data_IF_335225957345
#
_entry.id   IF_335225957345
#
_cell.length_a   1.000
_cell.length_b   1.000
_cell.length_c   1.000
_cell.angle_alpha   90.00
_cell.angle_beta   90.00
_cell.angle_gamma   90.00
#
_symmetry.space_group_name_H-M   'P 1'
#
loop_
_entity.id
_entity.type
_entity.pdbx_description
1 polymer ?
#
# COMPACT_ATOMS: atom_id res chain seq x y z
N UNK A 1 10.28 13.37 26.85
CA UNK A 1 10.10 12.25 26.22
C UNK A 1 11.84 11.40 26.35
N UNK A 2 12.75 11.90 26.10
CA UNK A 2 13.42 10.95 26.39
C UNK A 2 13.64 10.24 28.01
N UNK A 3 13.50 10.55 29.02
CA UNK A 3 13.46 10.32 30.07
C UNK A 3 12.47 8.86 30.48
N UNK A 4 11.53 9.04 29.68
CA UNK A 4 10.39 8.18 29.47
C UNK A 4 10.73 6.78 29.22
N UNK A 5 11.37 7.12 27.57
CA UNK A 5 11.81 5.97 26.84
C UNK A 5 12.99 5.16 27.60
N UNK A 6 14.09 6.13 28.32
CA UNK A 6 15.25 5.55 28.88
C UNK A 6 14.38 4.84 30.29
N UNK A 7 12.84 5.15 30.92
CA UNK A 7 12.80 4.15 32.20
C UNK A 7 12.08 3.00 31.06
N UNK A 8 11.84 3.03 30.06
CA UNK A 8 11.27 1.78 29.74
C UNK A 8 12.20 0.98 29.20
N UNK A 9 13.38 1.16 28.54
CA UNK A 9 14.87 0.67 28.26
C UNK A 9 15.43 0.20 29.55
N UNK A 10 15.80 0.78 30.21
CA UNK A 10 16.49 0.80 31.89
C UNK A 10 16.28 -0.26 32.34
N UNK A 11 14.63 -0.26 32.89
CA UNK A 11 13.66 -1.49 33.48
C UNK A 11 13.55 -2.89 32.55
N UNK A 12 13.62 -2.98 31.24
CA UNK A 12 13.47 -3.59 30.53
C UNK A 12 14.77 -4.74 30.45
N UNK A 13 15.81 -4.29 30.26
CA UNK A 13 16.84 -4.46 30.23
C UNK A 13 17.76 -4.91 30.96
N UNK A 14 17.85 -4.45 32.29
CA UNK A 14 18.25 -4.55 33.38
C UNK A 14 17.99 -6.01 34.38
N UNK A 15 16.89 -6.46 33.56
CA UNK A 15 16.14 -7.62 34.62
C UNK A 15 16.21 -8.74 33.41
N UNK A 16 17.32 -9.18 32.92
CA UNK A 16 17.74 -10.23 31.77
C UNK A 16 18.29 -11.45 32.88
N UNK A 17 19.49 -10.77 33.45
CA UNK A 17 20.58 -11.66 33.81
C UNK A 17 20.81 -12.08 35.21
N UNK A 18 19.65 -11.46 36.15
CA UNK A 18 19.60 -12.27 37.48
C UNK A 18 17.99 -11.97 38.26
N UNK A 19 16.69 -13.13 37.57
CA UNK A 19 15.91 -13.16 37.95
C UNK A 19 15.96 -14.63 38.79
N UNK A 20 15.09 -14.51 40.06
CA UNK A 20 14.78 -15.76 40.45
C UNK A 20 13.53 -15.85 40.10
N UNK A 21 13.94 -17.71 40.02
CA UNK A 21 12.96 -18.16 38.82
C UNK A 21 11.40 -17.71 39.77
N UNK A 22 10.39 -17.72 38.84
CA UNK A 22 8.25 -17.24 39.11
C UNK A 22 8.42 -18.36 40.47
N UNK A 23 8.98 -19.42 40.38
CA UNK A 23 8.39 -20.80 41.02
C UNK A 23 9.42 -20.15 42.18
N UNK A 24 10.76 -20.20 42.33
CA UNK A 24 11.32 -19.38 43.76
C UNK A 24 10.80 -18.14 44.45
N UNK A 25 10.00 -17.15 43.78
CA UNK A 25 9.68 -15.92 44.24
C UNK A 25 8.15 -16.61 44.79
N UNK A 26 7.11 -17.58 44.41
CA UNK A 26 5.78 -17.66 45.02
C UNK A 26 6.42 -18.84 46.24
N UNK A 27 7.32 -19.55 46.02
CA UNK A 27 8.05 -20.12 47.18
C UNK A 27 8.55 -19.27 48.11
N UNK A 28 9.10 -17.93 48.08
CA UNK A 28 9.58 -16.92 49.26
C UNK A 28 8.32 -16.28 49.75
N UNK A 29 7.75 -15.98 48.91
CA UNK A 29 6.31 -15.43 49.61
C UNK A 29 5.48 -16.95 50.55
N UNK A 30 5.03 -17.37 49.84
CA UNK A 30 4.55 -18.55 50.93
C UNK A 30 5.35 -19.12 52.19
N UNK A 31 6.98 -19.17 52.04
CA UNK A 31 7.84 -19.65 53.19
C UNK A 31 7.95 -18.66 53.86
N UNK A 32 7.55 -17.08 53.66
CA UNK A 32 7.43 -16.22 54.29
C UNK A 32 6.42 -15.81 54.74
N UNK A 33 4.81 -16.31 54.66
CA UNK A 33 3.94 -16.28 54.77
C UNK A 33 3.63 -17.48 55.88
N UNK A 34 4.03 -18.53 55.93
CA UNK A 34 3.67 -19.92 56.81
C UNK A 34 4.79 -19.19 58.15
N UNK A 35 6.32 -18.39 58.03
CA UNK A 35 6.37 -18.48 58.96
C UNK A 35 5.98 -17.48 60.36
N UNK A 36 4.69 -16.65 59.71
CA UNK A 36 3.97 -15.88 61.25
C UNK A 36 2.41 -16.10 60.89
N UNK A 37 2.07 -17.12 60.25
CA UNK A 37 0.96 -18.22 60.35
C UNK A 37 0.91 -19.67 60.07
N UNK A 38 1.60 -20.27 61.13
CA UNK A 38 1.90 -21.90 60.76
C UNK A 38 1.04 -22.41 60.31
N UNK A 39 -0.47 -22.74 60.85
CA UNK A 39 -1.61 -22.99 60.51
C UNK A 39 -1.91 -22.85 59.29
N UNK A 40 -1.30 -23.93 58.39
CA UNK A 40 -1.77 -24.50 56.61
C UNK A 40 -3.29 -24.50 57.10
N UNK A 41 -4.14 -23.60 56.94
CA UNK A 41 -5.41 -23.98 56.42
C UNK A 41 -5.64 -24.20 54.71
N UNK A 42 -6.61 -25.67 54.33
CA UNK A 42 -6.43 -25.96 53.11
C UNK A 42 -6.92 -24.67 51.96
N UNK A 43 -7.40 -23.55 52.46
CA UNK A 43 -7.38 -22.46 51.41
C UNK A 43 -5.89 -21.77 51.67
N UNK A 44 -5.30 -21.69 52.08
CA UNK A 44 -3.62 -21.42 51.65
C UNK A 44 -3.16 -22.39 51.37
N UNK A 45 -3.28 -23.96 50.96
CA UNK A 45 -2.74 -24.74 50.14
C UNK A 45 -3.32 -24.20 48.71
N UNK A 46 -4.49 -23.80 48.82
CA UNK A 46 -5.25 -24.15 47.39
C UNK A 46 -4.59 -22.80 46.96
N UNK A 47 -4.33 -21.58 47.10
CA UNK A 47 -3.98 -20.46 46.90
C UNK A 47 -2.65 -20.85 46.84
N UNK A 48 -1.74 -21.27 47.89
CA UNK A 48 -0.54 -21.37 46.85
C UNK A 48 -0.40 -22.68 45.68
N UNK A 49 -1.10 -23.51 45.24
CA UNK A 49 -1.41 -24.33 43.71
C UNK A 49 -1.97 -23.29 43.05
N UNK A 50 -3.02 -22.42 43.69
CA UNK A 50 -3.18 -21.30 42.45
C UNK A 50 -2.04 -20.32 41.56
N UNK A 51 -1.46 -19.92 42.88
CA UNK A 51 -0.06 -19.33 42.57
C UNK A 51 1.20 -20.27 41.87
N UNK A 52 1.23 -21.41 41.82
CA UNK A 52 2.36 -22.11 41.03
C UNK A 52 1.66 -22.17 40.17
N UNK A 53 0.40 -22.46 39.72
CA UNK A 53 -0.47 -22.60 38.13
C UNK A 53 -0.41 -21.85 37.44
N UNK A 54 -0.06 -19.59 37.68
CA UNK A 54 -0.06 -18.80 37.04
C UNK A 54 -1.73 -18.29 37.20
N UNK A 55 -2.58 -18.89 37.62
CA UNK A 55 -4.06 -18.55 37.74
C UNK A 55 -4.04 -17.11 37.97
N UNK A 56 -5.26 -16.63 37.28
CA UNK A 56 -5.62 -14.85 37.80
C UNK A 56 -5.86 -14.79 39.22
N UNK A 57 -6.26 -13.61 39.58
CA UNK A 57 -6.31 -13.10 41.07
C UNK A 57 -5.62 -13.56 42.22
N UNK A 58 -5.22 -14.50 42.13
CA UNK A 58 -4.00 -15.20 43.30
C UNK A 58 -3.55 -14.07 44.50
N UNK A 59 -2.79 -13.44 43.61
CA UNK A 59 -2.31 -12.15 44.07
C UNK A 59 -3.23 -10.99 45.17
N UNK A 60 -4.58 -11.33 44.85
CA UNK A 60 -5.62 -10.28 45.13
C UNK A 60 -6.09 -10.97 46.34
N UNK A 61 -6.06 -12.15 46.29
CA UNK A 61 -7.15 -13.04 47.31
C UNK A 61 -5.56 -13.23 48.44
N UNK A 62 -4.37 -13.35 47.86
CA UNK A 62 -3.39 -13.40 48.61
C UNK A 62 -3.55 -11.90 49.74
N UNK A 63 -3.53 -10.79 49.24
CA UNK A 63 -3.32 -9.80 49.90
C UNK A 63 -4.52 -10.07 50.52
N UNK A 64 -6.17 -10.19 50.53
CA UNK A 64 -7.32 -10.06 50.90
C UNK A 64 -6.64 -11.19 52.25
N UNK A 65 -5.83 -12.07 52.49
CA UNK A 65 -6.04 -12.93 53.55
C UNK A 65 -5.10 -12.24 54.51
N UNK A 66 -3.94 -11.44 53.97
CA UNK A 66 -2.75 -10.88 54.64
C UNK A 66 -3.83 -9.76 55.65
N UNK A 67 -4.81 -9.11 54.82
CA UNK A 67 -5.87 -7.72 55.25
C UNK A 67 -6.28 -8.36 56.46
N UNK A 68 -6.78 -9.82 56.53
CA UNK A 68 -7.76 -10.48 57.03
C UNK A 68 -7.39 -10.99 58.37
N UNK A 69 -5.69 -11.37 58.20
CA UNK A 69 -4.98 -12.03 59.16
C UNK A 69 -4.73 -10.38 60.14
N UNK A 70 -4.13 -9.59 59.24
CA UNK A 70 -4.22 -7.96 60.03
C UNK A 70 -5.12 -7.69 60.91
N UNK A 71 -6.89 -7.86 60.18
CA UNK A 71 -7.86 -7.23 61.04
C UNK A 71 -8.22 -8.44 62.21
N UNK A 72 -7.72 -9.46 62.35
CA UNK A 72 -7.88 -10.49 63.61
C UNK A 72 -6.96 -10.29 64.26
N UNK A 73 -5.47 -9.88 64.58
CA UNK A 73 -4.43 -9.40 65.07
C UNK A 73 -4.14 -10.52 65.29
N UNK A 74 -3.80 -11.62 63.88
CA UNK A 74 -3.22 -12.74 63.91
C UNK A 74 -1.65 -12.38 63.29
N UNK A 75 -1.68 -11.03 62.54
CA UNK A 75 -0.06 -10.52 62.30
C UNK A 75 -0.20 -9.39 62.34
N UNK A 76 0.74 -8.80 62.64
CA UNK A 76 0.93 -7.38 62.63
C UNK A 76 1.24 -6.93 61.41
N UNK A 77 1.41 -5.17 60.62
CA UNK A 77 1.54 -4.56 59.80
C UNK A 77 2.70 -4.63 59.45
N UNK A 78 3.40 -4.17 60.37
CA UNK A 78 4.73 -4.72 59.43
C UNK A 78 5.15 -6.07 59.08
N UNK A 79 4.92 -6.98 59.23
CA UNK A 79 4.85 -8.27 58.64
C UNK A 79 4.04 -9.37 57.64
N UNK A 80 2.82 -8.21 57.94
CA UNK A 80 2.25 -8.27 56.81
C UNK A 80 2.65 -7.05 55.57
N UNK A 81 3.51 -6.28 55.64
CA UNK A 81 3.92 -5.14 54.58
C UNK A 81 5.35 -6.14 53.92
N UNK A 82 5.82 -6.95 54.78
CA UNK A 82 6.63 -7.49 54.52
C UNK A 82 6.48 -9.02 54.21
N UNK A 83 5.45 -9.54 53.87
CA UNK A 83 4.99 -10.57 52.92
C UNK A 83 4.26 -9.82 51.52
N UNK A 84 4.07 -9.03 51.73
CA UNK A 84 3.21 -7.93 50.52
C UNK A 84 4.78 -7.89 49.40
N UNK A 85 6.01 -7.42 50.15
CA UNK A 85 7.01 -6.85 49.45
C UNK A 85 7.71 -8.26 48.22
N UNK A 86 7.64 -9.61 48.91
CA UNK A 86 7.40 -10.98 48.33
C UNK A 86 6.49 -11.11 47.38
N UNK A 87 5.42 -10.60 47.02
CA UNK A 87 4.25 -10.39 46.80
C UNK A 87 4.24 -9.50 45.08
N UNK A 88 5.00 -8.52 45.43
CA UNK A 88 4.98 -7.44 44.26
C UNK A 88 6.13 -8.08 43.14
N UNK A 89 7.28 -8.93 43.08
CA UNK A 89 7.90 -9.23 41.59
C UNK A 89 8.01 -10.94 41.11
N UNK A 90 6.42 -11.02 40.99
CA UNK A 90 5.84 -12.64 40.59
C UNK A 90 5.26 -12.28 39.55
N UNK A 91 5.41 -11.24 38.73
CA UNK A 91 5.02 -10.54 37.78
C UNK A 91 5.80 -11.12 36.25
N UNK A 92 5.69 -12.34 35.55
CA UNK A 92 6.35 -12.66 34.50
C UNK A 92 5.06 -11.98 33.01
N UNK A 93 5.59 -11.26 32.55
CA UNK A 93 4.73 -11.29 31.46
C UNK A 93 4.61 -12.18 30.63
N UNK A 94 3.67 -12.53 29.83
CA UNK A 94 3.69 -13.79 28.74
C UNK A 94 4.24 -13.67 27.81
N UNK A 95 5.11 -14.76 26.98
CA UNK A 95 6.09 -14.54 25.83
C UNK A 95 4.94 -14.53 24.71
N UNK A 96 3.32 -14.59 25.28
CA UNK A 96 2.69 -14.20 23.95
C UNK A 96 2.29 -12.69 24.08
N UNK A 97 2.28 -12.08 25.26
CA UNK A 97 2.28 -10.97 25.22
C UNK A 97 3.46 -10.15 24.93
N UNK A 98 4.56 -10.30 24.85
CA UNK A 98 5.70 -9.94 24.60
C UNK A 98 6.19 -10.12 22.98
N UNK A 99 5.14 -11.04 22.30
CA UNK A 99 5.27 -11.02 20.54
C UNK A 99 4.35 -10.47 19.94
N UNK A 100 2.94 -10.67 20.70
CA UNK A 100 1.61 -10.20 19.81
C UNK A 100 1.20 -8.93 19.95
N UNK A 101 1.70 -7.91 20.68
CA UNK A 101 1.52 -6.54 20.98
C UNK A 101 2.67 -5.62 19.96
N UNK A 102 3.77 -6.06 19.86
CA UNK A 102 4.31 -5.86 19.13
C UNK A 102 3.88 -5.75 17.56
N UNK A 103 3.42 -7.23 17.22
CA UNK A 103 3.36 -7.46 15.65
C UNK A 103 1.66 -6.77 15.43
N UNK A 104 0.72 -6.57 16.23
CA UNK A 104 -0.27 -5.71 17.14
C UNK A 104 -0.40 -4.11 16.15
N UNK A 105 0.95 -3.50 17.30
CA UNK A 105 1.61 -2.01 16.54
C UNK A 105 2.08 -1.74 15.22
N UNK A 106 2.85 -2.68 14.90
CA UNK A 106 3.15 -2.97 13.15
C UNK A 106 2.09 -2.44 12.22
N UNK A 107 1.26 -3.81 12.61
CA UNK A 107 -0.54 -3.79 11.68
C UNK A 107 -1.09 -2.41 12.09
N UNK A 108 -1.06 -1.76 12.84
CA UNK A 108 -1.92 -0.49 13.03
C UNK A 108 -1.06 0.50 12.73
N UNK A 109 -0.39 0.57 12.87
CA UNK A 109 0.79 1.34 11.62
C UNK A 109 0.68 1.31 10.70
N UNK A 110 1.21 0.16 10.37
CA UNK A 110 1.32 -0.31 8.54
C UNK A 110 -0.31 0.71 8.23
N UNK A 111 -1.38 0.14 8.86
CA UNK A 111 -2.79 0.35 8.14
C UNK A 111 -3.20 1.52 8.10
N UNK A 112 -2.61 2.79 9.24
CA UNK A 112 -2.73 3.69 9.39
C UNK A 112 -2.22 4.80 8.11
N UNK A 113 -0.98 4.49 7.73
CA UNK A 113 -0.03 4.80 7.17
C UNK A 113 -1.01 4.41 5.69
N UNK A 114 -1.24 3.15 5.42
CA UNK A 114 -1.81 2.79 4.31
C UNK A 114 -3.38 3.61 3.95
N UNK A 115 -3.89 3.53 4.64
CA UNK A 115 -4.81 4.77 4.63
C UNK A 115 -4.47 5.72 4.03
N UNK A 116 -3.93 6.20 5.23
CA UNK A 116 -3.76 8.01 5.07
C UNK A 116 -3.26 8.25 3.50
N UNK A 117 -2.63 7.33 2.99
CA UNK A 117 -1.72 7.87 1.88
C UNK A 117 -2.82 7.00 0.65
N UNK A 118 -3.47 5.98 0.79
CA UNK A 118 -4.75 5.73 -0.28
C UNK A 118 -6.00 6.79 -0.29
N UNK A 119 -6.52 7.18 1.07
CA UNK A 119 -7.68 7.48 0.95
C UNK A 119 -7.88 8.71 1.21
N UNK A 120 -6.69 9.90 0.97
CA UNK A 120 -7.21 11.20 1.39
C UNK A 120 -8.52 11.64 1.26
N UNK A 121 -9.58 10.95 1.09
CA UNK A 121 -10.93 11.90 1.02
C UNK A 121 -11.76 11.27 2.17
N UNK A 122 -11.56 9.81 2.64
CA UNK A 122 -12.87 9.28 3.14
C UNK A 122 -12.16 9.58 4.43
N UNK A 123 -12.59 10.61 5.43
CA UNK A 123 -12.22 10.66 6.67
C UNK A 123 -13.13 9.99 7.82
N UNK A 124 -14.17 9.58 7.32
CA UNK A 124 -14.94 8.22 8.44
C UNK A 124 -13.84 7.54 8.60
N UNK A 125 -13.28 6.49 8.01
CA UNK A 125 -12.63 5.42 8.05
C UNK A 125 -11.30 5.77 8.52
N UNK A 126 -10.79 7.21 8.56
CA UNK A 126 -9.87 7.68 9.32
C UNK A 126 -9.76 7.71 10.93
N UNK A 127 -11.24 8.55 10.99
CA UNK A 127 -11.32 8.44 12.38
C UNK A 127 -12.14 6.57 13.05
N UNK A 128 -11.91 6.31 12.10
CA UNK A 128 -12.60 4.46 12.73
C UNK A 128 -11.08 4.12 13.00
N UNK A 129 -10.19 4.10 12.31
CA UNK A 129 -8.82 3.85 12.60
C UNK A 129 -8.42 4.47 13.70
N UNK A 130 -8.59 5.66 14.02
CA UNK A 130 -7.97 6.58 15.13
C UNK A 130 -8.47 5.79 16.69
N UNK A 131 -10.06 5.75 16.30
CA UNK A 131 -10.60 5.12 17.67
C UNK A 131 -10.36 3.89 18.08
N UNK A 132 -10.27 2.72 16.87
CA UNK A 132 -9.34 1.38 16.90
C UNK A 132 -8.19 1.55 17.87
N UNK A 133 -7.18 2.35 17.51
CA UNK A 133 -6.06 2.73 17.88
C UNK A 133 -6.01 2.67 19.35
N UNK A 134 -7.09 3.65 19.46
CA UNK A 134 -7.35 4.35 20.93
C UNK A 134 -7.19 3.36 22.06
N UNK A 135 -8.66 2.82 21.53
CA UNK A 135 -8.89 1.07 22.29
C UNK A 135 -7.93 0.39 22.22
N UNK A 136 -7.67 -0.29 21.50
CA UNK A 136 -6.06 -1.01 21.62
C UNK A 136 -5.19 -0.50 22.18
N UNK A 137 -4.76 0.28 22.54
CA UNK A 137 -3.84 1.24 23.52
C UNK A 137 -4.44 1.51 25.15
N UNK A 138 -5.32 1.66 25.13
CA UNK A 138 -5.95 1.33 26.47
C UNK A 138 -6.11 0.10 27.09
N UNK A 139 -7.02 -1.15 25.93
CA UNK A 139 -6.47 -2.57 26.42
C UNK A 139 -4.83 -2.58 26.76
N UNK A 140 -3.78 -2.49 25.54
CA UNK A 140 -2.42 -2.82 25.92
C UNK A 140 -1.99 -2.39 27.24
N UNK A 141 -2.54 -0.74 27.84
CA UNK A 141 -1.79 -0.35 29.12
C UNK A 141 -2.51 -0.59 30.24
N UNK A 142 -3.98 -1.45 29.50
CA UNK A 142 -4.72 -2.03 31.05
C UNK A 142 -3.89 -3.41 31.39
N UNK A 143 -3.79 -3.87 30.58
CA UNK A 143 -2.99 -5.49 30.47
C UNK A 143 -1.61 -5.50 30.75
N UNK A 144 -1.13 -4.12 31.22
CA UNK A 144 0.39 -4.06 31.67
C UNK A 144 0.95 -4.46 33.12
N UNK A 145 1.26 -5.13 33.58
CA UNK A 145 1.24 -5.99 34.68
C UNK A 145 2.30 -5.27 35.65
N UNK A 146 3.55 -4.20 34.89
CA UNK A 146 4.01 -3.21 35.45
C UNK A 146 3.36 -2.04 36.17
N UNK A 147 1.85 -1.85 35.94
CA UNK A 147 1.23 -0.76 36.30
C UNK A 147 0.40 -1.50 37.44
N UNK A 148 0.57 -3.05 37.55
CA UNK A 148 -0.44 -3.30 38.50
C UNK A 148 -0.15 -2.71 39.45
N UNK A 149 -1.40 -2.49 41.16
CA UNK A 149 -1.24 -1.44 42.02
C UNK A 149 0.15 -2.76 43.28
N UNK A 150 0.12 -3.62 42.79
CA UNK A 150 1.05 -5.08 43.35
C UNK A 150 2.37 -4.52 43.16
N UNK A 151 3.26 -4.06 42.07
CA UNK A 151 4.25 -3.57 41.43
C UNK A 151 4.91 -2.63 42.24
N UNK A 152 4.83 -1.50 42.69
CA UNK A 152 4.98 -0.58 43.46
C UNK A 152 4.45 0.04 44.69
N UNK A 153 4.84 -0.57 46.25
CA UNK A 153 3.49 -0.38 47.35
C UNK A 153 4.23 1.14 47.32
N UNK A 154 4.73 2.32 46.59
CA UNK A 154 4.41 4.12 47.11
C UNK A 154 3.60 4.85 45.94
N UNK A 155 2.68 4.03 44.88
CA UNK A 155 2.46 4.46 44.37
C UNK A 155 0.31 4.32 44.33
N UNK A 156 0.22 5.50 44.20
CA UNK A 156 -1.19 5.81 44.26
C UNK A 156 -2.14 5.01 43.84
N UNK A 157 -3.65 5.09 44.40
CA UNK A 157 -5.30 4.22 43.60
C UNK A 157 -5.10 4.56 41.99
N UNK A 158 -4.74 5.87 41.90
CA UNK A 158 -5.21 6.50 41.21
C UNK A 158 -4.02 6.39 39.56
N UNK A 159 -2.70 5.78 39.59
CA UNK A 159 -2.25 6.00 38.81
C UNK A 159 -2.12 5.11 37.69
N UNK A 160 -2.54 4.15 37.59
CA UNK A 160 -3.30 2.79 36.47
C UNK A 160 -4.19 3.69 35.64
N UNK A 161 -5.13 4.10 36.27
CA UNK A 161 -6.36 4.60 35.40
C UNK A 161 -5.94 5.47 34.53
N UNK A 162 -4.95 6.97 34.93
CA UNK A 162 -4.72 8.17 34.61
C UNK A 162 -3.95 7.43 33.24
N UNK A 163 -2.53 6.54 33.63
CA UNK A 163 -2.00 5.90 32.72
C UNK A 163 -2.05 5.73 31.58
N UNK A 164 -3.19 4.49 32.00
CA UNK A 164 -4.63 4.43 30.72
C UNK A 164 -4.84 5.35 30.17
N UNK A 165 -5.50 6.44 30.62
CA UNK A 165 -6.41 7.37 29.80
C UNK A 165 -5.63 8.37 28.83
N UNK A 166 -3.78 8.43 29.87
CA UNK A 166 -3.07 8.91 28.94
C UNK A 166 -2.90 8.43 27.98
N UNK A 167 -2.48 7.02 27.39
CA UNK A 167 -2.29 6.04 26.57
C UNK A 167 -3.09 5.71 25.63
N UNK A 168 -4.27 5.85 26.01
CA UNK A 168 -5.89 5.65 25.41
C UNK A 168 -5.26 6.98 24.07
N UNK A 169 -5.46 8.01 24.45
CA UNK A 169 -5.40 9.11 24.02
C UNK A 169 -3.94 9.76 23.12
N UNK A 170 -2.59 9.63 24.06
CA UNK A 170 -1.39 10.06 22.90
C UNK A 170 -1.05 9.21 22.76
N UNK A 171 -1.30 7.66 22.46
CA UNK A 171 -0.97 6.88 21.38
C UNK A 171 -1.58 6.82 20.00
N UNK A 172 -3.04 6.90 20.13
CA UNK A 172 -3.08 7.39 18.58
C UNK A 172 -2.68 8.75 17.96
N UNK A 173 -2.96 9.81 19.05
CA UNK A 173 -2.17 11.48 18.19
C UNK A 173 -0.84 10.95 17.80
N UNK A 174 0.11 10.45 18.43
CA UNK A 174 1.77 10.12 18.02
C UNK A 174 1.65 9.15 16.58
N UNK A 175 0.81 8.40 16.57
CA UNK A 175 1.02 7.26 15.80
C UNK A 175 0.22 8.28 14.24
N UNK A 176 -0.81 8.50 14.67
CA UNK A 176 -1.49 9.76 13.37
C UNK A 176 -0.40 10.32 12.73
N UNK A 177 0.39 11.62 13.97
CA UNK A 177 1.06 12.31 13.63
C UNK A 177 2.52 11.71 12.89
N UNK A 178 3.20 10.60 13.23
CA UNK A 178 4.19 9.72 12.64
C UNK A 178 3.90 9.54 11.41
N UNK A 179 2.47 8.90 11.24
CA UNK A 179 2.18 8.28 9.73
C UNK A 179 2.01 9.67 9.05
N UNK A 180 1.28 10.56 9.26
CA UNK A 180 1.48 11.69 8.50
C UNK A 180 2.54 12.19 8.12
N UNK A 181 3.55 12.49 8.68
CA UNK A 181 4.44 13.08 8.69
C UNK A 181 5.88 12.29 7.87
N UNK A 182 5.69 10.79 8.01
CA UNK A 182 6.20 10.05 7.26
C UNK A 182 5.51 9.86 5.69
N UNK A 183 4.33 9.41 6.20
CA UNK A 183 3.62 9.94 4.52
C UNK A 183 4.08 10.87 3.62
N UNK A 184 4.33 12.22 4.05
CA UNK A 184 4.34 13.09 3.50
C UNK A 184 5.72 13.15 2.96
N UNK A 185 6.70 12.68 3.66
CA UNK A 185 8.33 12.71 3.46
C UNK A 185 8.44 11.58 2.30
N UNK A 186 7.66 10.30 2.54
CA UNK A 186 8.03 9.18 1.32
C UNK A 186 7.54 9.90 0.06
N UNK A 187 5.84 10.25 0.14
CA UNK A 187 5.96 11.19 -0.79
C UNK A 187 6.48 11.90 -2.01
N UNK A 188 7.12 13.06 -1.29
CA UNK A 188 8.07 13.77 -1.65
C UNK A 188 9.11 13.53 -1.97
N UNK A 189 9.76 12.56 -1.47
CA UNK A 189 10.93 11.70 -1.88
C UNK A 189 10.94 10.94 -3.12
N UNK A 190 9.62 10.18 -3.44
CA UNK A 190 9.08 9.80 -4.79
C UNK A 190 8.82 10.43 -5.72
N UNK A 191 8.10 11.68 -5.42
CA UNK A 191 8.28 12.95 -5.97
C UNK A 191 9.43 13.47 -6.80
N UNK A 192 10.16 13.46 -6.12
CA UNK A 192 11.60 14.25 -6.13
C UNK A 192 12.29 13.19 -6.96
N UNK A 193 12.06 12.10 -7.20
CA UNK A 193 12.81 11.19 -7.82
C UNK A 193 12.24 11.24 -9.40
N UNK A 194 10.94 11.15 -9.42
CA UNK A 194 9.85 10.89 -10.61
C UNK A 194 10.48 12.79 -11.40
N UNK A 195 10.43 13.93 -10.91
CA UNK A 195 10.69 14.52 -11.23
C UNK A 195 12.52 14.95 -12.06
N UNK A 196 13.09 13.90 -11.12
CA UNK A 196 14.56 13.97 -12.10
C UNK A 196 14.07 12.67 -13.16
N UNK A 197 13.95 12.16 -13.26
CA UNK A 197 13.57 11.31 -14.13
C UNK A 197 12.75 11.45 -15.37
N UNK A 198 11.67 12.03 -15.06
CA UNK A 198 11.04 13.36 -15.88
C UNK A 198 11.65 13.41 -17.20
N UNK A 199 12.88 14.52 -15.85
CA UNK A 199 13.75 16.09 -16.51
C UNK A 199 14.85 15.43 -17.38
N UNK A 200 15.13 14.36 -17.11
CA UNK A 200 16.12 13.40 -17.85
C UNK A 200 15.42 12.64 -19.47
N UNK A 201 14.20 12.57 -19.27
CA UNK A 201 13.85 11.73 -20.28
C UNK A 201 12.95 13.32 -21.04
N UNK A 202 12.82 14.05 -20.73
CA UNK A 202 12.19 15.55 -21.46
C UNK A 202 13.44 15.50 -22.32
N UNK A 203 14.66 15.36 -22.22
CA UNK A 203 15.87 15.98 -22.77
C UNK A 203 17.41 14.86 -23.36
N UNK A 204 16.47 13.57 -23.62
CA UNK A 204 16.84 12.58 -24.27
C UNK A 204 16.41 12.46 -25.34
N UNK A 205 17.29 12.76 -26.59
CA UNK A 205 16.69 12.66 -27.95
C UNK A 205 16.10 11.69 -28.24
N UNK A 206 16.28 10.13 -27.89
CA UNK A 206 15.69 8.73 -28.21
C UNK A 206 14.11 9.03 -27.01
N UNK A 207 13.88 10.02 -26.17
CA UNK A 207 12.61 9.78 -25.47
C UNK A 207 11.83 10.47 -26.20
N UNK A 208 11.42 11.75 -25.21
CA UNK A 208 10.42 12.59 -24.97
C UNK A 208 10.11 13.38 -26.34
N UNK A 209 11.24 14.22 -26.59
CA UNK A 209 11.66 15.22 -27.89
C UNK A 209 11.27 14.28 -29.26
N UNK A 210 11.69 12.74 -28.86
CA UNK A 210 11.40 12.08 -30.63
C UNK A 210 9.34 12.26 -30.73
N UNK A 211 8.94 11.92 -29.94
CA UNK A 211 7.95 11.42 -30.24
C UNK A 211 7.11 12.77 -30.31
N UNK A 212 7.60 13.95 -29.36
CA UNK A 212 7.06 15.54 -29.56
C UNK A 212 7.11 15.90 -31.25
N UNK A 213 8.28 15.67 -31.54
CA UNK A 213 8.62 16.17 -32.90
C UNK A 213 7.92 15.07 -33.94
N UNK A 214 8.09 14.12 -33.28
CA UNK A 214 6.89 12.98 -34.85
C UNK A 214 5.20 13.33 -34.57
N UNK A 215 4.93 14.03 -33.38
CA UNK A 215 3.69 14.44 -33.23
C UNK A 215 3.18 15.61 -33.87
N UNK A 216 4.06 16.91 -33.73
CA UNK A 216 3.97 18.08 -34.13
C UNK A 216 4.39 17.92 -35.67
N UNK A 217 5.18 17.33 -36.43
CA UNK A 217 5.53 17.57 -37.99
C UNK A 217 4.94 16.58 -38.71
N UNK A 218 4.08 15.35 -38.08
CA UNK A 218 3.76 13.93 -38.86
C UNK A 218 2.45 14.68 -38.52
N UNK A 219 1.67 15.10 -37.45
CA UNK A 219 0.29 14.88 -37.12
C UNK A 219 -0.18 16.03 -36.46
N UNK A 220 0.19 17.27 -36.85
CA UNK A 220 0.02 18.51 -36.24
C UNK A 220 -0.59 18.79 -35.08
N UNK A 221 -0.31 17.46 -34.04
CA UNK A 221 -0.54 17.55 -32.82
C UNK A 221 0.30 17.52 -31.39
N UNK A 222 -0.12 18.85 -30.67
CA UNK A 222 1.08 19.09 -29.46
C UNK A 222 0.78 18.01 -28.35
N UNK A 223 2.00 17.82 -27.76
CA UNK A 223 2.00 16.49 -27.37
C UNK A 223 2.74 17.20 -25.52
N UNK A 224 2.49 16.87 -24.28
CA UNK A 224 2.89 17.17 -23.35
C UNK A 224 3.38 15.96 -22.65
N UNK A 225 4.63 16.40 -21.53
CA UNK A 225 4.58 15.05 -20.89
C UNK A 225 4.84 14.98 -19.49
N UNK A 226 3.11 14.25 -19.01
CA UNK A 226 2.97 14.91 -18.00
C UNK A 226 3.89 15.17 -16.48
N UNK A 227 3.40 16.21 -15.65
CA UNK A 227 4.15 16.40 -14.86
C UNK A 227 3.82 15.23 -13.31
N UNK A 228 4.11 15.89 -12.20
CA UNK A 228 3.92 15.27 -10.66
C UNK A 228 2.26 15.27 -10.19
N UNK A 229 1.86 16.19 -11.13
CA UNK A 229 0.39 16.40 -10.52
C UNK A 229 -0.40 15.56 -11.40
N UNK A 230 -0.03 15.49 -13.17
CA UNK A 230 -0.53 14.40 -13.91
C UNK A 230 -0.33 13.07 -14.03
N UNK A 231 0.81 12.54 -13.67
CA UNK A 231 1.60 11.19 -14.53
C UNK A 231 1.98 11.03 -12.73
N UNK A 232 2.59 11.31 -11.87
CA UNK A 232 3.30 10.61 -10.69
C UNK A 232 2.30 9.59 -10.05
N UNK A 233 1.16 9.61 -9.72
CA UNK A 233 0.16 8.65 -9.13
C UNK A 233 -0.08 7.54 -10.49
N UNK A 234 0.21 7.93 -11.51
CA UNK A 234 -0.51 6.96 -12.11
C UNK A 234 0.37 5.88 -12.49
N UNK A 235 1.63 6.88 -12.83
CA UNK A 235 2.83 5.64 -13.17
C UNK A 235 3.57 5.26 -12.04
N UNK A 236 3.77 5.98 -10.85
CA UNK A 236 4.33 5.22 -9.58
C UNK A 236 3.87 4.33 -8.83
N UNK A 237 2.58 4.70 -8.84
CA UNK A 237 2.03 3.85 -7.63
C UNK A 237 1.32 2.67 -7.92
N UNK A 238 0.56 2.01 -7.50
CA UNK A 238 -0.23 0.35 -7.26
C UNK A 238 -1.60 1.08 -7.42
N UNK A 239 -2.24 1.82 -7.79
CA UNK A 239 -3.59 2.01 -7.86
C UNK A 239 -4.38 1.26 -8.73
N UNK A 240 -5.53 0.97 -9.03
CA UNK A 240 -6.39 0.78 -9.65
C UNK A 240 -6.48 1.29 -10.88
N UNK A 241 -6.19 0.62 -12.17
CA UNK A 241 -6.63 1.92 -13.46
C UNK A 241 -5.26 2.50 -13.44
N UNK A 242 -4.57 2.13 -12.86
CA UNK A 242 -3.05 2.61 -13.28
C UNK A 242 -2.12 2.33 -14.48
N UNK A 243 -1.52 2.89 -15.29
CA UNK A 243 -0.67 2.04 -16.10
C UNK A 243 0.76 2.92 -15.65
N UNK A 244 1.65 2.01 -16.31
CA UNK A 244 3.30 2.62 -15.80
C UNK A 244 3.07 4.01 -17.48
N UNK A 245 2.79 3.55 -18.33
CA UNK A 245 2.25 4.57 -19.86
C UNK A 245 1.03 4.60 -20.01
N UNK A 246 0.28 6.28 -20.08
CA UNK A 246 -0.89 6.37 -20.60
C UNK A 246 -1.16 7.71 -21.47
N UNK A 247 -1.81 7.75 -22.32
CA UNK A 247 -2.18 8.83 -23.29
C UNK A 247 -3.17 9.50 -22.71
N UNK A 248 -3.21 10.90 -22.31
CA UNK A 248 -4.67 11.68 -22.23
C UNK A 248 -4.91 12.57 -23.14
N UNK A 249 -6.45 12.54 -23.69
CA UNK A 249 -6.88 13.84 -24.71
C UNK A 249 -7.20 14.92 -24.05
N UNK A 250 -5.94 16.00 -24.14
CA UNK A 250 -6.80 17.25 -23.89
C UNK A 250 -7.24 18.39 -24.56
N UNK A 251 -7.86 19.66 -24.35
CA UNK A 251 -8.51 20.31 -25.73
C UNK A 251 -7.44 20.70 -26.35
N UNK A 252 -7.10 20.35 -27.42
CA UNK A 252 -5.95 20.53 -28.82
C UNK A 252 -4.62 19.95 -28.60
N UNK A 253 -4.71 19.11 -27.23
CA UNK A 253 -2.91 18.46 -27.08
C UNK A 253 -3.30 17.02 -26.24
N UNK A 254 -2.31 16.33 -26.11
CA UNK A 254 -2.19 15.11 -25.39
C UNK A 254 -1.25 15.14 -24.21
N UNK A 255 -1.26 14.01 -23.61
CA UNK A 255 -0.84 14.43 -21.98
C UNK A 255 -0.16 12.59 -22.38
N UNK A 256 1.12 12.66 -22.09
CA UNK A 256 2.04 11.36 -22.18
C UNK A 256 2.32 11.16 -20.59
N UNK A 257 1.89 10.32 -19.69
CA UNK A 257 2.27 10.02 -18.54
C UNK A 257 3.11 8.77 -18.63
N UNK A 258 4.28 8.97 -18.20
CA UNK A 258 5.22 7.87 -18.74
C UNK A 258 6.27 7.88 -17.51
N UNK A 259 6.80 6.96 -16.85
CA UNK A 259 7.92 6.83 -16.47
C UNK A 259 8.99 5.81 -16.80
N UNK A 260 9.87 6.25 -17.95
CA UNK A 260 10.83 5.18 -17.80
C UNK A 260 11.30 4.15 -17.40
N UNK A 261 11.36 4.06 -16.30
CA UNK A 261 12.16 2.87 -15.51
C UNK A 261 10.91 2.15 -15.47
N UNK A 262 9.75 2.84 -14.79
CA UNK A 262 8.37 1.84 -14.65
C UNK A 262 7.74 1.42 -15.80
N UNK A 263 7.98 1.15 -16.85
CA UNK A 263 7.79 0.79 -17.90
C UNK A 263 8.88 -0.19 -18.13
N UNK A 264 10.19 -0.19 -18.00
CA UNK A 264 11.04 -1.23 -18.02
C UNK A 264 11.17 -1.96 -16.98
N UNK A 265 9.98 -1.84 -15.30
CA UNK A 265 9.96 -3.14 -14.52
C UNK A 265 8.68 -3.78 -14.65
N UNK A 266 7.75 -2.90 -15.58
CA UNK A 266 6.34 -3.56 -15.72
C UNK A 266 6.31 -4.27 -16.86
N UNK A 267 6.92 -3.89 -17.84
CA UNK A 267 6.46 -4.31 -19.39
C UNK A 267 8.03 -4.47 -19.83
N UNK A 268 9.23 -5.00 -19.09
CA UNK A 268 10.75 -5.19 -19.63
C UNK A 268 10.61 -5.95 -20.77
N UNK A 269 11.33 -5.59 -22.16
CA UNK A 269 11.06 -6.98 -23.21
C UNK A 269 12.47 -7.91 -22.96
N UNK A 270 12.72 -8.61 -22.95
CA UNK A 270 13.72 -9.72 -22.91
C UNK A 270 15.00 -9.17 -23.71
N UNK A 271 15.91 -9.72 -22.47
CA UNK A 271 17.69 -9.47 -23.42
C UNK A 271 17.98 -9.04 -24.46
N UNK A 272 17.01 -10.13 -25.60
CA UNK A 272 17.64 -10.10 -26.94
C UNK A 272 17.12 -8.52 -27.51
N UNK A 273 16.08 -7.84 -27.46
CA UNK A 273 15.41 -6.90 -27.24
C UNK A 273 16.01 -5.91 -27.25
N UNK A 274 16.30 -4.52 -28.12
CA UNK A 274 16.55 -3.31 -27.74
C UNK A 274 15.67 -1.98 -26.48
N UNK A 275 16.09 -2.23 -25.57
CA UNK A 275 14.85 -1.18 -24.60
C UNK A 275 14.65 -0.11 -24.73
N UNK A 276 15.45 0.81 -25.54
CA UNK A 276 15.67 2.05 -26.20
C UNK A 276 14.46 2.02 -27.03
N UNK A 277 14.44 1.17 -28.23
CA UNK A 277 13.93 0.61 -29.50
C UNK A 277 12.00 0.08 -28.76
N UNK A 278 12.50 -0.56 -27.62
CA UNK A 278 11.07 -0.81 -27.16
C UNK A 278 10.55 0.13 -26.45
N UNK A 279 11.30 0.71 -25.83
CA UNK A 279 10.15 1.95 -25.14
C UNK A 279 9.63 3.49 -25.79
N UNK A 280 10.27 3.45 -27.33
CA UNK A 280 10.01 3.97 -28.32
C UNK A 280 8.77 3.19 -28.92
N UNK A 281 8.36 2.09 -29.27
CA UNK A 281 7.14 1.26 -29.34
C UNK A 281 6.07 1.37 -28.46
N UNK A 282 6.92 1.59 -27.25
CA UNK A 282 5.31 1.82 -26.02
C UNK A 282 5.07 3.46 -26.11
N UNK A 283 5.73 4.18 -26.63
CA UNK A 283 5.46 5.71 -26.68
C UNK A 283 4.52 5.78 -27.64
N UNK A 284 4.92 5.33 -28.73
CA UNK A 284 3.98 5.21 -30.31
C UNK A 284 2.78 4.62 -30.10
N UNK A 285 2.70 3.46 -29.21
CA UNK A 285 0.91 2.71 -28.96
C UNK A 285 0.68 3.97 -27.77
N UNK A 286 0.99 4.42 -27.14
CA UNK A 286 0.04 5.85 -25.83
C UNK A 286 -0.24 6.51 -27.30
N UNK A 287 0.79 7.02 -27.67
CA UNK A 287 0.00 7.87 -29.00
C UNK A 287 -0.84 7.73 -30.30
N UNK A 288 -1.01 6.91 -30.41
CA UNK A 288 -2.47 6.05 -30.82
C UNK A 288 -3.17 6.16 -30.86
N UNK A 289 -3.28 5.78 -29.01
CA UNK A 289 -4.55 6.24 -28.17
C UNK A 289 -4.45 7.42 -28.38
N UNK A 290 -3.72 8.76 -28.39
CA UNK A 290 -4.46 10.25 -28.35
C UNK A 290 -4.84 10.25 -29.81
N UNK A 291 -4.11 9.91 -30.66
CA UNK A 291 -5.14 9.84 -32.14
C UNK A 291 -6.09 9.52 -32.51
N UNK A 292 -6.52 8.25 -31.73
CA UNK A 292 -7.89 7.54 -32.06
C UNK A 292 -9.09 8.65 -31.65
N UNK A 293 -8.85 8.80 -30.45
CA UNK A 293 -10.12 9.31 -29.17
C UNK A 293 -10.01 11.12 -29.85
N UNK A 294 -8.82 11.44 -30.27
CA UNK A 294 -8.68 12.75 -31.03
C UNK A 294 -9.73 13.41 -32.07
N UNK A 295 -9.70 11.86 -32.74
CA UNK A 295 -11.40 11.79 -34.39
C UNK A 295 -12.51 11.95 -33.58
N UNK A 296 -12.93 11.74 -32.55
CA UNK A 296 -14.36 11.72 -31.84
C UNK A 296 -14.43 12.97 -30.77
N UNK A 297 -13.42 13.38 -30.32
CA UNK A 297 -13.99 14.51 -29.56
C UNK A 297 -14.44 15.75 -29.93
N UNK A 298 -15.63 16.09 -29.75
CA UNK A 298 -15.97 17.61 -30.43
C UNK A 298 -15.03 18.70 -29.97
N UNK A 299 -14.78 20.07 -31.17
CA UNK A 299 -14.02 21.06 -30.49
C UNK A 299 -15.06 21.24 -29.49
N UNK A 300 -14.52 22.51 -28.73
CA UNK A 300 -15.06 23.22 -28.04
C UNK A 300 -16.52 24.07 -28.37
N UNK A 301 -17.91 23.72 -27.58
CA UNK A 301 -19.09 24.34 -28.38
C UNK A 301 -19.90 23.77 -28.89
N UNK A 302 -18.82 22.93 -29.64
CA UNK A 302 -19.47 21.67 -30.43
C UNK A 302 -20.31 20.61 -30.13
N UNK A 303 -21.58 20.05 -30.51
CA UNK A 303 -22.09 18.81 -29.48
C UNK A 303 -21.51 17.50 -30.51
N UNK A 304 -21.28 17.72 -31.71
CA UNK A 304 -21.34 16.43 -32.07
C UNK A 304 -19.85 15.15 -32.48
N UNK A 305 -20.07 14.42 -32.15
CA UNK A 305 -19.50 13.35 -31.76
C UNK A 305 -18.41 12.62 -32.76
N UNK A 306 -17.24 12.01 -32.82
CA UNK A 306 -17.32 10.97 -33.47
C UNK A 306 -17.46 9.86 -33.20
N UNK A 307 -17.32 8.44 -34.09
CA UNK A 307 -17.08 7.31 -33.15
C UNK A 307 -16.39 6.01 -34.03
N UNK A 308 -15.19 6.64 -34.50
CA UNK A 308 -14.12 6.06 -34.84
C UNK A 308 -13.18 5.19 -34.29
N UNK A 309 -13.34 5.61 -33.02
CA UNK A 309 -12.36 5.14 -31.94
C UNK A 309 -13.40 3.88 -30.96
N UNK A 310 -14.31 3.98 -31.50
CA UNK A 310 -15.46 3.40 -30.77
C UNK A 310 -15.64 2.23 -31.83
N UNK A 311 -15.66 0.80 -30.90
CA UNK A 311 -15.46 -0.52 -32.04
C UNK A 311 -17.00 -0.34 -32.45
N UNK A 312 -17.06 -1.41 -33.49
CA UNK A 312 -18.15 -1.32 -34.57
C UNK A 312 -19.65 -1.95 -34.05
N UNK A 313 -19.53 -2.23 -33.09
CA UNK A 313 -20.55 -3.20 -32.08
C UNK A 313 -20.79 -2.02 -31.21
N UNK A 314 -20.56 -1.20 -30.51
CA UNK A 314 -21.10 -0.27 -29.44
C UNK A 314 -21.12 0.99 -30.17
N UNK A 315 -20.60 1.13 -31.34
CA UNK A 315 -20.92 2.77 -32.06
C UNK A 315 -22.10 3.57 -32.56
N UNK A 316 -23.16 2.02 -32.68
CA UNK A 316 -24.49 2.43 -32.96
C UNK A 316 -25.32 3.49 -31.71
N UNK A 317 -25.02 3.14 -30.53
CA UNK A 317 -25.55 3.68 -29.37
C UNK A 317 -24.64 4.69 -28.70
N UNK A 318 -23.99 5.19 -29.62
CA UNK A 318 -23.05 6.47 -29.63
C UNK A 318 -24.15 7.71 -29.88
N UNK A 319 -24.44 8.77 -29.19
CA UNK A 319 -25.41 9.85 -29.60
C UNK A 319 -24.68 10.97 -29.30
N UNK A 320 -23.90 11.44 -27.92
CA UNK A 320 -23.60 12.26 -27.68
C UNK A 320 -22.06 12.00 -26.21
N UNK A 321 -21.20 13.40 -25.78
CA UNK A 321 -20.15 13.30 -25.48
C UNK A 321 -20.37 11.86 -24.14
N UNK A 322 -21.61 11.62 -23.17
CA UNK A 322 -21.84 11.07 -22.09
C UNK A 322 -21.98 9.62 -22.68
N UNK A 323 -22.62 9.08 -23.72
CA UNK A 323 -22.53 7.48 -24.15
C UNK A 323 -21.16 7.72 -25.16
N UNK A 324 -20.53 8.53 -25.80
CA UNK A 324 -19.14 7.99 -26.24
C UNK A 324 -18.63 7.58 -25.13
N UNK A 325 -18.04 8.49 -23.43
CA UNK A 325 -17.14 8.05 -22.22
C UNK A 325 -18.06 6.79 -22.08
N UNK A 326 -19.26 6.48 -21.61
CA UNK A 326 -19.92 5.28 -21.34
C UNK A 326 -19.12 4.13 -22.57
N UNK A 327 -19.06 4.09 -23.67
CA UNK A 327 -18.82 3.46 -25.04
C UNK A 327 -17.01 3.13 -24.76
N UNK A 328 -16.70 4.07 -24.34
CA UNK A 328 -14.89 3.92 -24.19
C UNK A 328 -15.03 3.13 -22.71
N UNK A 329 -15.94 3.09 -21.95
CA UNK A 329 -15.60 2.04 -20.70
C UNK A 329 -16.11 0.41 -20.89
N UNK A 330 -16.79 0.03 -22.00
CA UNK A 330 -16.83 -1.37 -22.77
C UNK A 330 -15.35 -1.69 -23.26
N UNK A 331 -15.54 -3.24 -22.98
CA UNK A 331 -14.15 -4.10 -22.72
C UNK A 331 -14.19 -4.30 -24.23
N UNK A 332 -15.20 -4.54 -25.28
CA UNK A 332 -15.40 -4.52 -26.38
C UNK A 332 -14.26 -3.33 -27.42
N UNK A 333 -14.93 -2.02 -26.86
CA UNK A 333 -14.13 -0.61 -27.44
C UNK A 333 -12.60 -0.47 -26.57
N UNK A 334 -12.56 -1.06 -25.55
CA UNK A 334 -11.16 -0.89 -25.29
C UNK A 334 -9.97 -1.44 -25.80
N UNK A 335 -10.61 -2.84 -26.31
CA UNK A 335 -9.69 -4.10 -26.73
C UNK A 335 -10.21 -3.23 -28.29
N UNK A 336 -10.81 -2.62 -28.69
CA UNK A 336 -10.76 -2.38 -30.09
C UNK A 336 -9.30 -0.57 -30.12
N UNK A 337 -9.57 -0.01 -29.27
CA UNK A 337 -8.53 0.97 -29.13
C UNK A 337 -6.86 0.18 -28.99
N UNK A 338 -6.80 -0.71 -28.01
CA UNK A 338 -5.50 -1.30 -27.86
C UNK A 338 -4.97 -1.54 -28.95
N UNK A 339 -5.78 -2.45 -30.01
CA UNK A 339 -5.43 -3.31 -31.10
C UNK A 339 -5.12 -1.78 -32.35
N UNK A 340 -5.41 -0.92 -32.39
CA UNK A 340 -4.65 -0.01 -33.39
C UNK A 340 -3.34 0.47 -32.65
N UNK A 341 -3.41 0.73 -31.35
CA UNK A 341 -2.00 1.14 -31.00
C UNK A 341 -1.39 -0.15 -30.73
N UNK A 342 -0.99 -1.15 -31.29
CA UNK A 342 -0.36 -2.19 -30.83
C UNK A 342 -0.30 -2.51 -32.13
N UNK A 343 -0.89 -2.25 -32.99
CA UNK A 343 -0.60 -2.09 -34.69
C UNK A 343 0.14 -0.99 -34.86
N UNK A 344 0.15 0.06 -34.18
CA UNK A 344 1.03 1.50 -34.82
C UNK A 344 2.28 1.33 -34.32
N UNK A 345 2.21 0.77 -32.97
CA UNK A 345 3.80 0.31 -32.46
C UNK A 345 4.55 -0.59 -33.50
N UNK A 346 3.92 -1.88 -34.06
CA UNK A 346 4.44 -2.70 -34.26
C UNK A 346 4.89 -1.70 -36.06
N UNK A 347 4.19 -1.15 -36.50
CA UNK A 347 4.24 -0.25 -38.13
C UNK A 347 5.53 0.56 -37.45
N UNK A 348 5.54 1.34 -36.34
CA UNK A 348 6.36 1.77 -36.01
C UNK A 348 8.10 1.39 -36.04
N UNK A 349 7.87 0.34 -35.27
CA UNK A 349 9.25 -0.70 -35.58
C UNK A 349 9.79 -1.02 -36.71
N UNK A 350 8.62 -1.77 -37.46
CA UNK A 350 8.71 -1.74 -38.95
C UNK A 350 10.22 -1.07 -39.81
N UNK A 351 9.09 0.62 -39.44
CA UNK A 351 10.72 1.47 -39.67
C UNK A 351 11.88 2.12 -39.10
N UNK A 352 11.31 2.10 -38.07
CA UNK A 352 12.69 2.84 -37.16
C UNK A 352 13.77 1.61 -37.15
N UNK A 353 13.23 0.46 -36.92
CA UNK A 353 14.19 -0.75 -36.14
C UNK A 353 13.97 -1.89 -37.28
N UNK A 354 14.11 -1.75 -38.74
CA UNK A 354 13.50 -3.19 -39.60
C UNK A 354 14.26 -4.70 -39.30
N UNK A 355 15.30 -4.13 -39.26
CA UNK A 355 15.86 -5.58 -38.78
C UNK A 355 15.79 -6.37 -37.77
N UNK A 356 15.20 -5.49 -36.43
CA UNK A 356 14.34 -6.17 -35.55
C UNK A 356 13.15 -6.18 -35.47
N UNK A 357 12.38 -5.50 -35.89
CA UNK A 357 10.99 -5.38 -36.24
C UNK A 357 10.13 -6.14 -35.43
N UNK A 358 10.64 -8.01 -36.27
CA UNK A 358 9.73 -9.14 -35.90
C UNK A 358 10.05 -9.60 -35.10
N UNK A 359 11.45 -9.31 -34.14
CA UNK A 359 11.60 -9.55 -33.07
C UNK A 359 10.41 -8.75 -31.69
N UNK A 360 10.65 -7.25 -31.88
CA UNK A 360 9.97 -6.28 -31.01
C UNK A 360 8.15 -7.17 -30.99
N UNK A 361 7.96 -7.46 -32.27
CA UNK A 361 6.52 -7.19 -32.43
C UNK A 361 6.11 -8.89 -31.72
N UNK A 362 7.12 -9.88 -32.14
CA UNK A 362 7.23 -11.56 -31.19
C UNK A 362 7.00 -11.54 -29.78
N UNK A 363 7.89 -10.38 -29.20
CA UNK A 363 7.94 -10.11 -27.71
C UNK A 363 6.47 -9.39 -27.48
N UNK A 364 5.78 -8.16 -27.89
CA UNK A 364 4.86 -7.61 -27.44
C UNK A 364 3.75 -8.78 -27.55
N UNK A 365 3.74 -9.41 -28.46
CA UNK A 365 2.41 -10.58 -29.12
C UNK A 365 2.60 -11.40 -27.64
N UNK A 366 3.94 -11.70 -27.14
CA UNK A 366 3.87 -13.14 -26.04
C UNK A 366 3.76 -12.32 -24.93
N UNK A 367 4.15 -10.82 -24.50
CA UNK A 367 3.72 -10.18 -23.63
C UNK A 367 2.15 -10.17 -23.33
N UNK A 368 1.32 -10.18 -24.42
CA UNK A 368 -0.11 -9.97 -24.43
C UNK A 368 -0.81 -11.12 -24.39
N UNK A 369 0.06 -12.22 -24.67
CA UNK A 369 -0.71 -13.78 -24.49
C UNK A 369 -0.01 -14.44 -22.86
N UNK A 370 0.88 -13.74 -22.23
CA UNK A 370 1.24 -14.23 -21.17
C UNK A 370 0.38 -13.37 -19.87
N UNK A 371 -0.36 -12.15 -20.40
CA UNK A 371 -1.11 -11.55 -19.41
C UNK A 371 -2.66 -12.17 -19.26
N UNK A 372 -3.23 -13.53 -18.73
CA UNK A 372 -4.13 -14.24 -19.08
C UNK A 372 -5.55 -13.63 -18.66
N UNK A 373 -5.49 -12.33 -17.90
CA UNK A 373 -7.02 -11.28 -16.67
C UNK A 373 -7.05 -10.53 -17.49
N UNK A 374 -5.78 -9.79 -18.44
CA UNK A 374 -5.75 -8.40 -18.94
C UNK A 374 -6.45 -9.28 -20.61
N UNK A 375 -8.11 -8.87 -20.56
CA UNK A 375 -9.03 -8.82 -21.60
C UNK A 375 -8.58 -8.12 -22.70
N UNK A 376 -8.66 -6.69 -22.49
CA UNK A 376 -8.17 -5.72 -23.09
C UNK A 376 -7.19 -5.56 -23.37
N UNK A 377 -6.16 -6.17 -22.81
CA UNK A 377 -5.19 -6.34 -24.35
C UNK A 377 -4.98 -7.17 -24.63
N UNK A 378 -6.07 -8.53 -25.31
CA UNK A 378 -5.64 -9.20 -25.62
C UNK A 378 -5.87 -9.35 -26.98
N UNK A 379 -5.02 -8.65 -27.84
CA UNK A 379 -4.68 -8.03 -29.21
C UNK A 379 -3.66 -8.80 -29.81
N UNK A 380 -3.36 -10.12 -29.64
CA UNK A 380 -2.34 -11.01 -30.47
C UNK A 380 -2.64 -11.53 -31.60
N UNK A 381 -4.05 -11.37 -31.92
CA UNK A 381 -4.37 -11.57 -33.97
C UNK A 381 -4.20 -10.04 -34.09
N UNK A 382 -3.97 -9.04 -33.71
CA UNK A 382 -3.51 -7.78 -34.70
C UNK A 382 -2.61 -8.06 -34.54
N UNK A 383 -1.71 -8.41 -33.93
CA UNK A 383 -0.46 -7.75 -33.78
C UNK A 383 0.53 -9.06 -34.99
N UNK A 384 -0.11 -10.08 -34.87
CA UNK A 384 0.60 -10.92 -35.83
C UNK A 384 0.54 -10.77 -37.64
N UNK A 385 -1.16 -10.17 -37.76
CA UNK A 385 -1.58 -9.19 -38.63
C UNK A 385 -0.82 -8.17 -39.37
N UNK A 386 -0.74 -7.45 -37.97
CA UNK A 386 0.52 -6.38 -38.74
C UNK A 386 2.10 -6.51 -38.58
N UNK A 387 2.70 -7.81 -38.15
CA UNK A 387 3.58 -8.25 -38.17
C UNK A 387 4.23 -9.28 -39.75
N UNK A 388 2.79 -9.45 -40.40
CA UNK A 388 2.81 -9.71 -41.28
C UNK A 388 2.90 -9.01 -42.81
N UNK A 389 1.97 -7.89 -42.74
CA UNK A 389 1.63 -6.48 -43.26
C UNK A 389 3.04 -5.76 -43.64
N UNK A 390 2.81 -5.59 -44.96
CA UNK A 390 3.90 -4.64 -45.77
C UNK A 390 3.55 -3.15 -44.68
N UNK A 391 4.71 -2.80 -44.47
CA UNK A 391 4.85 -1.22 -42.95
C UNK A 391 4.57 -0.02 -44.18
N UNK A 392 3.63 0.94 -43.67
CA UNK A 392 3.59 2.72 -44.23
C UNK A 392 4.98 3.16 -44.69
N UNK A 393 4.80 3.70 -46.09
CA UNK A 393 6.17 4.38 -46.38
C UNK A 393 7.24 5.41 -45.59
N UNK A 394 6.03 5.98 -44.79
CA UNK A 394 6.64 6.54 -43.65
C UNK A 394 5.70 6.84 -42.44
N UNK A 395 6.29 7.63 -41.27
CA UNK A 395 5.65 7.63 -39.88
C UNK A 395 4.77 8.72 -39.97
N UNK A 396 4.34 9.35 -41.26
CA UNK A 396 3.19 10.38 -41.49
C UNK A 396 1.96 9.50 -41.53
N UNK A 397 1.91 8.14 -42.49
CA UNK A 397 1.18 7.39 -42.87
C UNK A 397 0.66 6.41 -41.62
N UNK A 398 1.61 6.27 -40.73
CA UNK A 398 1.33 5.00 -39.84
C UNK A 398 0.55 4.82 -38.66
N UNK A 399 -0.29 6.24 -38.39
CA UNK A 399 -1.80 6.19 -38.17
C UNK A 399 -2.98 5.41 -38.95
N UNK A 400 -3.06 5.90 -40.25
CA UNK A 400 -4.12 5.21 -40.84
C UNK A 400 -3.64 3.99 -41.87
N UNK A 401 -2.59 3.54 -41.39
CA UNK A 401 -2.42 2.52 -41.79
C UNK A 401 -2.77 1.20 -40.80
N UNK A 402 -2.42 2.09 -39.45
CA UNK A 402 -2.36 1.20 -38.33
C UNK A 402 -4.16 1.32 -38.47
N UNK A 403 -5.14 2.18 -38.58
CA UNK A 403 -6.60 2.23 -38.26
C UNK A 403 -7.27 1.36 -39.67
N UNK A 404 -6.49 1.38 -40.53
CA UNK A 404 -6.79 0.01 -41.76
C UNK A 404 -6.56 -1.08 -41.93
N UNK A 405 -5.13 -1.23 -40.74
CA UNK A 405 -5.34 -2.97 -40.51
C UNK A 405 -5.96 -3.13 -39.68
N UNK A 406 -6.43 -2.48 -38.33
CA UNK A 406 -7.12 -2.67 -37.07
C UNK A 406 -8.84 -3.68 -37.87
N UNK A 407 -9.34 -2.55 -38.86
CA UNK A 407 -10.40 -3.38 -39.65
C UNK A 407 -10.61 -4.21 -40.60
N UNK A 408 -9.22 -4.55 -40.77
CA UNK A 408 -8.88 -5.53 -42.13
C UNK A 408 -8.65 -6.84 -41.57
N UNK A 409 -8.38 -6.90 -40.52
CA UNK A 409 -7.62 -8.28 -39.74
C UNK A 409 -8.85 -9.25 -39.19
N UNK A 410 -8.42 -10.61 -39.68
CA UNK A 410 -9.90 -10.99 -39.15
C UNK A 410 -10.14 -11.53 -37.69
N UNK A 411 -9.84 -10.53 -36.82
CA UNK A 411 -9.69 -10.58 -35.55
C UNK A 411 -11.21 -10.80 -35.32
N UNK A 412 -11.77 -11.02 -34.03
CA UNK A 412 -13.56 -10.32 -33.09
C UNK A 412 -12.52 -9.54 -32.35
N UNK A 413 -13.22 -8.38 -32.15
CA UNK A 413 -13.82 -7.76 -30.51
C UNK A 413 -14.49 -8.94 -30.09
N UNK A 414 -14.30 -9.11 -29.47
CA UNK A 414 -14.97 -10.48 -28.43
C UNK A 414 -16.37 -9.91 -28.45
N UNK A 415 -16.85 -11.24 -29.03
CA UNK A 415 -18.50 -11.06 -28.64
C UNK A 415 -18.62 -11.95 -27.49
N UNK A 416 -19.37 -10.99 -26.34
CA UNK A 416 -19.63 -11.26 -25.25
C UNK A 416 -20.87 -11.98 -25.33
#
# INVERSE_FOLDING_TARGET
>A
MIKIFYFFIKNNFCRFFKRKSYVEKVTEFFDHLKQYSPSSSDWVVELERRAYKKQPEWQADADSYLHGLVAAGALSTDAAASCRKHLTPCISESIRHLILWPLAWVVIIATMTVARLALVANQPFLIVLVLLTAVASGVWASMRPSLNRYSNSRKRRWDKPLVVAVCTILIPVVIYEFTETVGFMVQQASIKQFNADRSAFMTDPQGFPMLHKLAREQYGVEVMLGDAEQSWAYTTLMVPGASVASMRTGPGYCVLNFHKSNVLNGFKPSSQVDSVTWVQGVMMHEFAHCLDGSRDMPAFGQKAVGVRSVAPSDAPNVKDIQSLVEAGTRPTTQLWGESVADIMAVGFWKLAAPHAAHELAAELRQKRADAKHDTTHATMCWIDFANQATPPSSTGELFEWADKLRNQAPCQPMRI
#
